data_IF_821447607121
#
_entry.id   IF_821447607121
#
_cell.length_a   1.000
_cell.length_b   1.000
_cell.length_c   1.000
_cell.angle_alpha   90.00
_cell.angle_beta   90.00
_cell.angle_gamma   90.00
#
_symmetry.space_group_name_H-M   'P 1'
#
loop_
_entity.id
_entity.type
_entity.pdbx_description
1 polymer ?
#
# COMPACT_ATOMS: atom_id res chain seq x y z
N UNK A 1 -12.03 6.50 -1.83
CA UNK A 1 -11.37 4.79 -1.56
C UNK A 1 -9.81 5.50 -2.24
N UNK A 2 -8.78 4.62 -1.65
CA UNK A 2 -7.32 4.79 -2.21
C UNK A 2 -6.65 3.39 -2.95
N UNK A 3 -6.09 3.59 -4.45
CA UNK A 3 -5.89 2.79 -4.93
C UNK A 3 -4.48 2.70 -4.44
N UNK A 4 -3.55 1.17 -4.17
CA UNK A 4 -2.01 1.09 -3.83
C UNK A 4 -2.00 0.22 -4.88
N UNK A 5 -0.50 0.77 -5.35
CA UNK A 5 0.32 0.01 -6.37
C UNK A 5 1.24 -0.03 -6.34
N UNK A 6 1.54 -1.31 -6.66
CA UNK A 6 2.82 -1.59 -6.04
C UNK A 6 3.64 -2.22 -7.83
N UNK A 7 4.90 -2.20 -7.77
CA UNK A 7 5.36 -3.06 -9.28
C UNK A 7 6.68 -3.81 -8.51
N UNK A 8 6.61 -5.20 -8.43
CA UNK A 8 7.47 -5.74 -8.03
C UNK A 8 8.33 -6.51 -8.98
N UNK A 9 9.29 -6.36 -9.32
CA UNK A 9 10.65 -7.05 -10.29
C UNK A 9 11.67 -7.61 -9.86
N UNK A 10 11.94 -8.64 -10.63
CA UNK A 10 13.49 -9.50 -10.51
C UNK A 10 15.07 -9.04 -10.19
N UNK A 11 15.41 -9.20 -10.36
CA UNK A 11 16.88 -8.70 -10.25
C UNK A 11 17.43 -8.34 -11.59
N UNK A 12 16.94 -8.73 -12.66
CA UNK A 12 17.10 -7.81 -14.17
C UNK A 12 16.25 -6.99 -14.12
N UNK A 13 15.20 -6.37 -13.53
CA UNK A 13 14.05 -5.88 -13.81
C UNK A 13 12.64 -6.08 -14.69
N UNK A 14 12.82 -7.33 -14.52
CA UNK A 14 11.50 -7.62 -15.36
C UNK A 14 10.28 -8.01 -14.33
N UNK A 15 8.69 -7.31 -14.55
CA UNK A 15 8.23 -7.51 -13.72
C UNK A 15 7.76 -9.10 -13.38
N UNK A 16 7.38 -9.28 -11.95
CA UNK A 16 6.68 -10.65 -11.62
C UNK A 16 4.97 -10.65 -11.16
N UNK A 17 4.82 -10.98 -12.38
CA UNK A 17 3.22 -10.91 -12.43
C UNK A 17 2.37 -12.34 -11.74
N UNK A 18 3.11 -13.16 -11.45
CA UNK A 18 2.81 -14.17 -10.49
C UNK A 18 2.60 -14.56 -8.94
N UNK A 19 3.12 -13.41 -8.19
CA UNK A 19 3.57 -13.29 -7.09
C UNK A 19 2.17 -13.25 -5.94
N UNK A 20 2.14 -13.70 -5.04
CA UNK A 20 0.63 -13.23 -4.20
C UNK A 20 1.16 -12.21 -3.21
N UNK A 21 0.62 -10.91 -3.08
CA UNK A 21 1.08 -9.95 -3.06
C UNK A 21 -0.39 -9.53 -1.58
N UNK A 22 -0.32 -8.88 -0.60
CA UNK A 22 -1.44 -8.42 0.43
C UNK A 22 -0.42 -7.45 1.16
N UNK A 23 -1.19 -5.91 0.72
CA UNK A 23 -1.05 -4.91 1.48
C UNK A 23 -1.30 -5.19 2.92
N UNK A 24 -1.07 -4.56 3.71
CA UNK A 24 -1.20 -4.73 5.52
C UNK A 24 -1.34 -3.21 5.75
N UNK A 25 -2.40 -2.68 6.41
CA UNK A 25 -2.32 -1.11 6.28
C UNK A 25 -2.79 -0.69 8.27
N UNK A 26 -2.61 0.18 8.73
CA UNK A 26 -2.44 0.74 9.93
C UNK A 26 -1.87 2.09 10.49
N UNK A 27 -2.97 2.45 11.43
CA UNK A 27 -2.38 3.63 11.76
C UNK A 27 -1.73 3.23 13.20
N UNK A 28 -0.62 3.81 13.64
CA UNK A 28 0.18 3.71 14.65
C UNK A 28 -0.08 4.05 15.97
N UNK A 29 -1.36 3.52 16.65
CA UNK A 29 -2.00 4.08 17.22
C UNK A 29 -2.54 2.38 18.44
N UNK A 30 -2.00 2.40 19.76
CA UNK A 30 -2.66 1.52 20.87
C UNK A 30 -4.19 1.03 20.08
N UNK A 31 -4.01 -0.64 20.18
CA UNK A 31 -5.78 -1.12 20.05
C UNK A 31 -5.89 -1.33 18.45
N UNK A 32 -5.25 0.09 17.22
CA UNK A 32 -5.95 -0.61 16.12
C UNK A 32 -5.34 -2.16 15.68
N UNK A 33 -5.95 -2.69 14.90
CA UNK A 33 -5.10 -3.85 14.11
C UNK A 33 -4.96 -3.65 12.50
N UNK A 34 -4.22 -3.74 12.07
CA UNK A 34 -4.41 -3.71 10.16
C UNK A 34 -5.30 -4.96 9.65
N UNK A 35 -5.74 -3.55 8.79
CA UNK A 35 -6.47 -3.98 7.54
C UNK A 35 -5.75 -5.18 6.28
N UNK A 36 -5.78 -5.85 6.04
CA UNK A 36 -4.93 -6.65 5.05
C UNK A 36 -6.44 -6.67 3.67
N UNK A 37 -5.34 -6.30 2.82
CA UNK A 37 -6.21 -6.09 1.72
C UNK A 37 -5.20 -7.13 0.22
N UNK A 38 -5.87 -8.43 -0.07
CA UNK A 38 -5.04 -8.52 -1.20
C UNK A 38 -5.05 -7.70 -2.50
N UNK A 39 -4.12 -7.75 -3.80
CA UNK A 39 -3.81 -6.86 -4.39
C UNK A 39 -3.86 -8.20 -5.54
N UNK A 40 -4.55 -7.23 -6.91
CA UNK A 40 -4.78 -8.02 -7.81
C UNK A 40 -3.51 -7.72 -9.16
N UNK A 41 -2.71 -8.51 -9.61
CA UNK A 41 -2.33 -8.06 -11.06
C UNK A 41 -2.77 -7.56 -12.08
N UNK A 42 -2.45 -6.22 -12.80
CA UNK A 42 -2.94 -5.61 -13.96
C UNK A 42 -2.06 -4.67 -14.26
N UNK A 43 -2.63 -4.44 -15.59
CA UNK A 43 -1.27 -3.31 -16.24
C UNK A 43 0.11 -3.53 -15.72
N UNK A 44 0.72 -4.22 -15.16
CA UNK A 44 2.17 -3.93 -15.15
C UNK A 44 2.17 -3.98 -13.43
N UNK A 45 1.58 -3.84 -12.81
CA UNK A 45 1.37 -3.66 -11.61
C UNK A 45 0.27 -4.57 -10.63
N UNK A 46 0.74 -4.80 -9.32
CA UNK A 46 -0.24 -4.84 -7.96
C UNK A 46 -0.93 -3.98 -7.58
N UNK A 47 -2.49 -3.84 -7.83
CA UNK A 47 -3.17 -2.95 -7.18
C UNK A 47 -4.19 -3.58 -6.06
N UNK A 48 -4.19 -2.91 -4.93
CA UNK A 48 -5.51 -3.04 -4.10
C UNK A 48 -6.16 -2.01 -3.71
N UNK A 49 -6.89 -2.59 -3.08
CA UNK A 49 -8.00 -1.13 -2.49
C UNK A 49 -8.26 -0.34 -1.23
N UNK A 50 -7.36 0.39 -0.70
CA UNK A 50 -6.66 0.46 0.64
C UNK A 50 -8.49 1.83 1.00
N UNK A 51 -8.40 2.15 2.01
CA UNK A 51 -9.57 2.67 2.67
C UNK A 51 -8.97 3.30 4.36
N UNK A 52 -8.46 4.48 3.67
CA UNK A 52 -7.49 5.98 4.94
C UNK A 52 -8.92 6.25 5.45
N UNK A 53 -9.25 6.04 6.69
CA UNK A 53 -10.58 6.50 7.37
C UNK A 53 -10.23 8.09 8.38
N UNK A 54 -9.14 8.16 7.76
CA UNK A 54 -8.55 10.12 8.78
C UNK A 54 -7.13 10.54 7.89
N UNK A 55 -7.01 11.10 7.85
CA UNK A 55 -5.70 12.02 7.72
C UNK A 55 -5.18 11.79 9.00
N UNK A 56 -3.44 11.43 8.46
CA UNK A 56 -2.03 11.25 9.42
C UNK A 56 -1.58 10.27 8.68
N UNK A 57 -0.81 9.78 9.38
CA UNK A 57 0.05 8.88 8.44
C UNK A 57 -0.30 8.07 8.83
N UNK A 58 -0.32 6.70 8.04
CA UNK A 58 -0.72 5.31 8.10
C UNK A 58 0.85 4.86 7.45
N UNK A 59 0.91 3.31 8.64
CA UNK A 59 2.05 2.47 8.32
C UNK A 59 1.53 1.57 7.05
N UNK A 60 1.97 1.01 6.36
CA UNK A 60 1.62 0.37 5.05
C UNK A 60 2.84 -0.62 4.87
N UNK A 61 2.15 -1.92 5.45
CA UNK A 61 3.43 -3.31 5.32
C UNK A 61 2.64 -4.26 4.25
N UNK A 62 3.82 -4.27 2.94
CA UNK A 62 3.55 -4.86 1.71
C UNK A 62 3.86 -6.14 1.94
N UNK A 63 3.31 -7.60 1.94
CA UNK A 63 3.69 -8.75 1.61
C UNK A 63 3.26 -9.73 0.41
N UNK A 64 4.90 -9.82 0.19
CA UNK A 64 5.15 -10.40 -1.57
C UNK A 64 5.58 -11.90 -1.20
N UNK A 65 4.64 -12.63 -1.99
CA UNK A 65 5.43 -14.40 -2.12
C UNK A 65 5.23 -14.70 -3.27
N UNK A 66 6.80 -14.37 -3.70
CA UNK A 66 6.69 -15.14 -5.31
C UNK A 66 6.37 -16.41 -5.36
N UNK A 67 6.40 -17.03 -6.17
CA UNK A 67 6.72 -18.47 -6.48
C UNK A 67 7.55 -19.01 -6.71
N UNK A 68 7.34 -20.22 -5.63
CA UNK A 68 8.62 -21.05 -4.90
C UNK A 68 9.80 -20.31 -4.02
N UNK A 69 9.94 -18.94 -3.82
CA UNK A 69 10.54 -18.07 -3.04
C UNK A 69 9.67 -17.58 -1.52
N UNK A 70 10.32 -17.50 -0.46
CA UNK A 70 9.63 -16.54 0.73
C UNK A 70 9.25 -15.69 0.26
N UNK A 71 8.41 -15.58 1.38
CA UNK A 71 7.46 -14.34 1.94
C UNK A 71 8.66 -13.50 1.92
N UNK A 72 8.38 -11.85 1.31
CA UNK A 72 9.39 -10.83 1.86
C UNK A 72 8.12 -9.57 2.17
N UNK A 73 8.75 -8.85 3.42
CA UNK A 73 8.03 -7.47 3.31
C UNK A 73 8.59 -6.15 3.53
N UNK A 74 7.83 -5.18 3.18
CA UNK A 74 8.75 -3.95 3.03
C UNK A 74 7.72 -2.97 3.55
N UNK A 75 8.09 -1.94 4.50
CA UNK A 75 7.02 -1.27 5.26
C UNK A 75 7.00 -0.23 4.35
N UNK A 76 6.17 0.95 4.51
CA UNK A 76 5.75 2.46 3.97
C UNK A 76 5.11 2.87 5.14
N UNK A 77 5.65 4.29 5.36
CA UNK A 77 4.93 5.17 6.00
C UNK A 77 4.19 6.29 4.98
N UNK A 78 2.67 6.37 4.54
CA UNK A 78 2.28 6.90 3.75
C UNK A 78 1.43 8.02 4.78
N UNK A 79 1.26 9.67 4.21
CA UNK A 79 0.76 10.86 4.64
C UNK A 79 -0.67 10.51 3.56
N UNK A 80 -1.78 10.25 4.83
CA UNK A 80 -2.95 10.64 4.21
C UNK A 80 -3.15 11.94 4.88
N UNK A 81 -3.17 13.02 3.42
CA UNK A 81 -3.95 14.29 3.54
C UNK A 81 -5.49 14.28 3.52
N UNK A 82 -5.67 15.21 4.62
CA UNK A 82 -7.63 15.56 4.49
C UNK A 82 -7.06 16.79 3.52
N UNK A 83 -7.65 16.65 2.51
CA UNK A 83 -7.66 17.23 1.54
C UNK A 83 -7.40 18.90 1.92
N UNK A 84 -5.76 19.02 1.31
CA UNK A 84 -5.79 20.87 1.82
C UNK A 84 -6.45 21.73 1.47
N UNK A 85 -6.79 22.82 2.87
CA UNK A 85 -8.08 24.04 2.48
C UNK A 85 -6.92 24.69 1.91
N UNK A 86 -6.47 24.55 0.51
CA UNK A 86 -5.97 25.49 -0.18
C UNK A 86 -7.04 26.56 -1.39
N UNK A 87 -7.78 27.08 -0.08
CA UNK A 87 -9.02 27.85 -0.16
C UNK A 87 -8.98 29.10 0.23
N UNK A 88 -8.35 30.02 1.24
CA UNK A 88 -8.33 31.09 2.01
C UNK A 88 -7.78 32.11 1.37
N UNK A 89 -8.05 32.62 0.47
CA UNK A 89 -7.62 34.24 -0.02
C UNK A 89 -8.16 35.07 0.67
N UNK A 90 -6.79 35.76 1.77
CA UNK A 90 -7.31 36.81 2.67
C UNK A 90 -7.06 36.73 3.93
N UNK A 91 -6.13 37.09 4.34
CA UNK A 91 -5.80 38.84 5.33
C UNK A 91 -4.47 39.23 4.66
#
# INVERSE_FOLDING_TARGET
ENTLRLVVTDAAGNPIDNAKVVFSYTMAMPGMKAVKVPATFKNGQYEGKAKFGMAGTWEVTVFVTPPGKPEIQEKFDLEAGGGDMDGMPGM
#
